data_IF_035158080670
#
_entry.id   IF_035158080670
#
_cell.length_a   1.000
_cell.length_b   1.000
_cell.length_c   1.000
_cell.angle_alpha   90.00
_cell.angle_beta   90.00
_cell.angle_gamma   90.00
#
_symmetry.space_group_name_H-M   'P 1'
#
loop_
_entity.id
_entity.type
_entity.pdbx_description
1 polymer ?
#
# COMPACT_ATOMS: atom_id res chain seq x y z
N UNK A 1 18.93 -29.78 -23.92
CA UNK A 1 19.16 -28.13 -23.90
C UNK A 1 18.08 -27.43 -24.51
N UNK A 2 17.56 -27.67 -25.54
CA UNK A 2 16.04 -27.29 -25.61
C UNK A 2 14.93 -27.23 -24.60
N UNK A 3 14.41 -28.39 -23.79
CA UNK A 3 14.22 -28.75 -22.61
C UNK A 3 14.05 -27.62 -21.96
N UNK A 4 15.15 -27.14 -21.02
CA UNK A 4 16.04 -26.24 -20.47
C UNK A 4 15.34 -25.04 -20.48
N UNK A 5 15.68 -24.45 -22.03
CA UNK A 5 15.47 -22.64 -22.36
C UNK A 5 13.95 -22.80 -22.25
N UNK A 6 13.25 -23.87 -22.73
CA UNK A 6 11.70 -24.23 -22.21
C UNK A 6 10.94 -24.00 -21.11
N UNK A 7 11.45 -24.23 -20.30
CA UNK A 7 11.17 -24.39 -18.43
C UNK A 7 11.46 -22.85 -18.12
N UNK A 8 13.01 -22.25 -18.69
CA UNK A 8 13.09 -21.18 -17.73
C UNK A 8 12.21 -19.87 -18.54
N UNK A 9 11.26 -20.36 -19.89
CA UNK A 9 10.95 -19.29 -20.62
C UNK A 9 9.43 -19.75 -19.81
N UNK A 10 8.77 -20.48 -19.20
CA UNK A 10 8.04 -20.86 -18.84
C UNK A 10 7.86 -20.45 -17.28
N UNK A 11 9.04 -20.29 -16.35
CA UNK A 11 9.24 -19.39 -15.30
C UNK A 11 9.26 -18.15 -15.67
N UNK A 12 9.78 -17.97 -16.41
CA UNK A 12 9.59 -16.56 -16.46
C UNK A 12 8.03 -15.70 -16.61
N UNK A 13 7.25 -16.47 -17.17
CA UNK A 13 6.11 -15.99 -17.70
C UNK A 13 4.95 -16.14 -16.48
N UNK A 14 5.48 -16.78 -15.58
CA UNK A 14 4.73 -17.30 -14.58
C UNK A 14 5.08 -15.82 -13.21
N UNK A 15 6.39 -15.61 -13.67
CA UNK A 15 6.50 -14.28 -12.85
C UNK A 15 6.05 -13.19 -12.65
N UNK A 16 6.05 -12.85 -14.86
CA UNK A 16 5.17 -12.16 -14.99
C UNK A 16 3.94 -12.29 -14.37
N UNK A 17 3.03 -13.10 -14.78
CA UNK A 17 1.74 -13.03 -14.12
C UNK A 17 1.51 -12.54 -12.70
N UNK A 18 2.43 -13.17 -12.21
CA UNK A 18 2.23 -12.68 -10.30
C UNK A 18 2.40 -11.31 -10.35
N UNK A 19 3.35 -10.61 -11.52
CA UNK A 19 3.53 -9.25 -10.94
C UNK A 19 2.10 -8.75 -11.55
N UNK A 20 1.29 -8.77 -12.02
CA UNK A 20 -0.02 -8.16 -12.48
C UNK A 20 -0.68 -8.28 -11.54
N UNK A 21 -0.33 -8.22 -10.24
CA UNK A 21 -1.83 -7.41 -9.00
C UNK A 21 -1.93 -6.22 -9.30
N UNK A 22 -3.51 -6.61 -9.42
CA UNK A 22 -4.04 -5.41 -9.08
C UNK A 22 -3.05 -3.96 -8.55
N UNK A 23 -2.91 -3.18 -8.77
CA UNK A 23 -2.23 -1.55 -7.64
C UNK A 23 -4.03 -1.08 -6.70
N UNK A 24 -4.05 -0.65 -5.85
CA UNK A 24 -5.34 -0.06 -5.26
C UNK A 24 -5.17 1.01 -5.38
N UNK A 25 -6.58 2.07 -5.79
CA UNK A 25 -6.90 3.11 -5.68
C UNK A 25 -6.55 4.34 -4.51
N UNK A 26 -6.70 5.47 -4.80
CA UNK A 26 -6.42 6.39 -3.98
C UNK A 26 -8.06 6.32 -3.21
N UNK A 27 -8.98 5.96 -3.87
CA UNK A 27 -9.88 5.90 -3.44
C UNK A 27 -10.50 4.50 -2.01
N UNK A 28 -9.67 3.59 -2.54
CA UNK A 28 -9.84 2.26 -1.58
C UNK A 28 -8.80 2.30 -0.57
N UNK A 29 -8.08 2.99 -0.61
CA UNK A 29 -6.64 3.38 0.25
C UNK A 29 -7.67 4.22 1.60
N UNK A 30 -8.55 5.12 1.48
CA UNK A 30 -9.27 6.39 2.09
C UNK A 30 -9.67 5.92 3.17
N UNK A 31 -10.81 4.98 2.21
CA UNK A 31 -11.90 4.18 2.76
C UNK A 31 -11.65 2.89 3.53
N UNK A 32 -10.59 2.58 3.52
CA UNK A 32 -9.50 1.57 4.32
C UNK A 32 -9.03 2.19 5.11
N UNK A 33 -8.54 2.95 5.32
CA UNK A 33 -8.36 3.74 6.27
C UNK A 33 -9.06 4.36 7.51
N UNK A 34 -10.57 4.67 7.13
CA UNK A 34 -11.41 4.69 7.81
C UNK A 34 -11.37 3.64 8.68
N UNK A 35 -12.11 2.16 7.79
CA UNK A 35 -12.10 1.26 8.22
C UNK A 35 -10.89 0.97 9.57
N UNK A 36 -9.88 1.04 9.46
CA UNK A 36 -8.79 0.83 10.14
C UNK A 36 -8.80 2.01 11.60
N UNK A 37 -9.12 2.84 11.01
CA UNK A 37 -9.54 3.80 12.27
C UNK A 37 -10.61 3.14 13.90
N UNK A 38 -11.76 2.40 12.62
CA UNK A 38 -12.74 1.74 13.84
C UNK A 38 -11.89 0.87 14.48
N UNK A 39 -11.44 -0.07 14.17
CA UNK A 39 -10.15 -0.64 15.08
C UNK A 39 -8.67 -1.22 14.59
N UNK A 40 -7.76 -0.72 15.18
CA UNK A 40 -6.68 -0.56 14.49
C UNK A 40 -5.97 -1.84 14.58
N UNK A 41 -6.63 -2.97 15.42
CA UNK A 41 -6.43 -4.67 15.28
C UNK A 41 -6.93 -5.51 14.29
N UNK A 42 -7.63 -4.88 13.48
CA UNK A 42 -8.42 -5.45 12.40
C UNK A 42 -7.30 -6.07 11.31
N UNK A 43 -7.41 -6.83 10.82
CA UNK A 43 -6.91 -7.47 9.32
C UNK A 43 -6.75 -6.29 8.50
N UNK A 44 -7.68 -5.26 8.53
CA UNK A 44 -7.50 -4.12 7.02
C UNK A 44 -6.52 -3.24 7.30
N UNK A 45 -5.81 -3.12 8.56
CA UNK A 45 -4.92 -2.15 8.88
C UNK A 45 -3.93 -2.78 8.57
N UNK A 46 -3.73 -4.23 8.41
CA UNK A 46 -2.29 -4.81 8.41
C UNK A 46 -2.14 -5.10 6.33
N UNK A 47 -3.59 -5.26 5.95
CA UNK A 47 -3.62 -5.30 4.38
C UNK A 47 -3.41 -3.98 4.06
N UNK A 48 -4.02 -2.36 4.44
CA UNK A 48 -3.77 -1.36 4.33
C UNK A 48 -2.10 -0.95 3.88
N UNK A 49 -1.45 -1.21 5.00
CA UNK A 49 0.35 -1.24 5.13
C UNK A 49 0.69 -1.27 3.85
N UNK A 50 0.06 -2.84 3.09
CA UNK A 50 0.77 -3.33 2.25
C UNK A 50 0.42 -2.73 0.93
N UNK A 51 -1.24 -2.66 0.59
CA UNK A 51 -2.15 -1.49 -0.17
C UNK A 51 -0.78 -0.53 -0.60
N UNK A 52 -0.84 0.16 0.68
CA UNK A 52 0.07 1.79 0.55
C UNK A 52 1.20 1.27 -0.22
N UNK A 53 1.95 0.69 0.19
CA UNK A 53 3.27 0.46 -0.19
C UNK A 53 3.00 0.08 -1.76
N UNK A 54 2.38 -0.04 -2.39
CA UNK A 54 1.99 -0.70 -3.95
C UNK A 54 1.57 0.35 -4.69
N UNK A 55 1.13 1.20 -3.77
CA UNK A 55 0.30 2.90 -4.71
C UNK A 55 1.85 3.43 -4.59
N UNK A 56 2.94 3.63 -3.43
CA UNK A 56 3.69 4.23 -3.05
C UNK A 56 4.53 4.22 -4.44
N UNK A 57 5.11 2.83 -4.64
CA UNK A 57 5.59 2.26 -6.01
C UNK A 57 5.61 3.20 -6.88
N UNK A 58 3.74 2.72 -7.10
CA UNK A 58 3.47 3.66 -8.54
C UNK A 58 3.76 5.09 -8.80
N UNK A 59 3.87 5.99 -8.01
CA UNK A 59 3.58 7.50 -7.88
C UNK A 59 4.96 8.04 -7.48
N UNK A 60 5.84 6.89 -6.90
CA UNK A 60 7.29 7.45 -6.97
C UNK A 60 7.47 6.64 -8.92
N UNK A 61 7.49 5.82 -9.36
CA UNK A 61 7.58 5.90 -10.79
C UNK A 61 7.71 6.89 -11.91
N UNK A 62 5.88 7.66 -11.43
CA UNK A 62 5.58 8.85 -11.96
C UNK A 62 6.04 10.30 -11.52
N UNK A 63 7.05 10.54 -10.61
CA UNK A 63 7.59 11.32 -10.17
C UNK A 63 6.55 12.33 -9.13
N UNK A 64 5.47 11.21 -8.43
CA UNK A 64 4.71 12.44 -7.68
C UNK A 64 5.07 11.93 -6.49
N UNK A 65 6.25 12.83 -5.74
CA UNK A 65 6.90 13.04 -4.58
C UNK A 65 5.68 13.33 -3.48
N UNK A 66 4.76 14.21 -3.41
CA UNK A 66 3.71 14.55 -2.75
C UNK A 66 3.04 13.59 -2.44
N UNK A 67 2.60 12.91 -3.20
CA UNK A 67 1.43 11.70 -3.53
C UNK A 67 2.37 10.88 -2.26
N UNK A 68 3.87 10.35 -2.83
CA UNK A 68 4.34 9.58 -2.43
C UNK A 68 4.72 9.76 -0.75
N UNK A 69 5.22 10.48 -0.48
CA UNK A 69 5.27 11.16 1.36
C UNK A 69 4.18 11.54 2.01
N UNK A 70 3.00 11.59 1.62
CA UNK A 70 1.77 11.51 2.07
C UNK A 70 1.20 9.92 2.30
N UNK A 71 1.66 9.39 1.13
CA UNK A 71 1.22 7.68 1.47
C UNK A 71 2.39 7.08 2.59
N UNK A 72 3.31 7.71 2.29
CA UNK A 72 4.52 7.17 3.63
C UNK A 72 3.92 7.72 4.88
N UNK A 73 3.33 8.54 5.56
CA UNK A 73 3.25 9.43 6.43
C UNK A 73 2.07 8.38 6.90
N UNK A 74 0.62 8.32 5.78
CA UNK A 74 -0.17 7.60 5.83
C UNK A 74 0.17 6.11 6.78
N UNK A 75 1.33 5.47 5.86
CA UNK A 75 1.48 4.13 6.07
C UNK A 75 2.30 4.39 7.49
N UNK A 76 3.16 5.32 7.78
CA UNK A 76 3.75 5.18 9.26
C UNK A 76 3.03 5.12 10.42
N UNK A 77 1.52 5.86 10.41
CA UNK A 77 0.75 6.48 11.26
C UNK A 77 -0.12 5.39 11.95
N UNK A 78 -0.34 4.22 10.26
CA UNK A 78 -0.79 2.68 10.23
C UNK A 78 0.08 1.95 11.09
N UNK A 79 1.22 1.66 11.15
CA UNK A 79 1.90 1.09 11.40
C UNK A 79 2.18 1.51 13.64
N UNK A 80 2.65 2.46 13.14
CA UNK A 80 2.38 2.72 14.95
C UNK A 80 0.69 2.24 15.73
N UNK A 81 0.01 2.63 14.81
CA UNK A 81 -1.73 2.58 15.80
C UNK A 81 -1.39 0.92 16.15
N UNK A 82 -1.24 0.08 14.50
CA UNK A 82 -0.86 -1.05 14.70
C UNK A 82 -0.17 -1.85 15.57
N UNK A 83 0.95 -1.51 15.50
CA UNK A 83 2.21 -2.39 16.04
C UNK A 83 2.31 -1.80 17.68
N UNK A 84 2.40 -0.90 17.91
CA UNK A 84 3.06 0.16 18.74
C UNK A 84 1.32 -0.44 20.34
N UNK A 85 0.34 0.09 19.76
CA UNK A 85 -0.57 -0.07 20.25
C UNK A 85 -1.40 1.08 21.76
N UNK A 86 0.27 1.74 22.20
CA UNK A 86 -0.33 3.05 22.77
C UNK A 86 -0.49 3.92 21.88
N UNK A 87 -1.33 4.33 20.66
CA UNK A 87 -1.28 5.46 20.11
C UNK A 87 -2.70 5.52 19.68
N UNK A 88 -3.16 6.48 19.43
CA UNK A 88 -3.99 7.46 18.99
C UNK A 88 -4.47 7.03 17.57
N UNK A 89 -5.38 6.83 17.09
CA UNK A 89 -5.83 6.90 15.46
C UNK A 89 -5.83 8.27 14.91
N UNK A 90 -5.51 9.05 15.87
CA UNK A 90 -5.47 10.89 15.51
C UNK A 90 -4.74 10.56 14.14
N UNK A 91 -3.55 10.53 14.13
CA UNK A 91 -2.39 10.42 13.34
C UNK A 91 -2.61 10.12 12.19
N UNK A 92 -3.76 8.55 11.71
CA UNK A 92 -4.33 8.10 10.85
C UNK A 92 -5.40 9.67 10.21
N UNK A 93 -5.96 9.74 11.29
CA UNK A 93 -7.23 10.65 10.44
C UNK A 93 -6.56 12.20 10.14
N UNK A 94 -5.64 12.72 10.91
CA UNK A 94 -4.61 13.66 9.95
C UNK A 94 -4.03 13.42 9.15
N UNK A 95 -3.69 12.30 8.86
CA UNK A 95 -3.16 11.92 6.94
C UNK A 95 -4.06 11.74 5.97
N UNK A 96 -5.18 11.70 6.23
CA UNK A 96 -6.20 11.41 5.50
C UNK A 96 -6.34 12.84 4.26
N UNK A 97 -6.57 13.83 4.58
CA UNK A 97 -6.46 15.17 3.77
C UNK A 97 -5.39 15.27 3.14
N UNK A 98 -4.21 14.87 3.83
CA UNK A 98 -3.07 14.84 2.78
C UNK A 98 -3.38 13.89 1.43
N UNK A 99 -3.69 12.68 1.95
CA UNK A 99 -3.50 11.74 1.09
C UNK A 99 -4.44 12.24 -0.09
N UNK A 100 -6.02 12.70 -0.26
CA UNK A 100 -6.69 13.14 -0.89
C UNK A 100 -6.09 14.19 -1.28
N UNK A 101 -5.64 15.29 -1.04
CA UNK A 101 -4.72 16.84 -1.61
C UNK A 101 -3.67 15.90 -2.55
N UNK A 102 -3.26 15.31 -2.25
CA UNK A 102 -1.79 15.35 -2.92
C UNK A 102 -2.06 13.89 -3.56
N UNK A 103 -2.84 13.07 -3.53
CA UNK A 103 -2.85 11.83 -4.55
C UNK A 103 -3.71 12.29 -4.90
#
# INVERSE_FOLDING_TARGET
>A
MKSLTFLFLNFFLLSNFVIAETIPTKSKIIKESGDCIKDSHTQVCKELVSEIEKLQLVVFDQNRFKCQSSLLGMQSAIIEAYFLKNFSNERISFMIPFVIKNC
#
